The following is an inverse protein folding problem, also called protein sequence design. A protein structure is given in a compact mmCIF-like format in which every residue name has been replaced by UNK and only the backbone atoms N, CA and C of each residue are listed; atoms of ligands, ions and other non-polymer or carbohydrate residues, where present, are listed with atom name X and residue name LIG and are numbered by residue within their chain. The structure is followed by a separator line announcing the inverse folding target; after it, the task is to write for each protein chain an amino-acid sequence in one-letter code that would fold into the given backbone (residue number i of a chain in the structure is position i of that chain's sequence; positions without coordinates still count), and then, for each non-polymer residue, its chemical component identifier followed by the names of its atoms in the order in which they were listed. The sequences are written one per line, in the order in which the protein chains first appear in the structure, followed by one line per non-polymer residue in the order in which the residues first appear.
data_IF_423621399341
#
_entry.id   IF_423621399341
#
_cell.length_a   1.000
_cell.length_b   1.000
_cell.length_c   1.000
_cell.angle_alpha   90.00
_cell.angle_beta   90.00
_cell.angle_gamma   90.00
#
_symmetry.space_group_name_H-M   'P 1'
#
loop_
_entity.id
_entity.type
_entity.pdbx_description
1 polymer ?
#
# COMPACT_ATOMS: atom_id res chain seq x y z
N UNK A 1 -0.08 18.76 -79.70
CA UNK A 1 0.72 18.87 -78.38
C UNK A 1 -0.92 18.99 -77.30
N UNK A 2 -1.12 18.13 -76.95
CA UNK A 2 -2.74 17.92 -76.18
C UNK A 2 -2.29 17.13 -74.63
N UNK A 3 -2.64 18.66 -73.97
CA UNK A 3 -1.93 18.26 -72.41
C UNK A 3 -3.22 17.30 -71.73
N UNK A 4 -1.93 16.12 -70.79
CA UNK A 4 -2.99 15.53 -70.34
C UNK A 4 -3.50 15.30 -68.83
N UNK A 5 -4.56 15.75 -68.46
CA UNK A 5 -4.66 16.29 -66.85
C UNK A 5 -4.39 15.61 -65.88
N UNK A 6 -3.39 16.28 -64.59
CA UNK A 6 -3.04 15.57 -63.76
C UNK A 6 -4.25 14.84 -62.72
N UNK A 7 -4.11 13.59 -62.89
CA UNK A 7 -4.63 12.70 -61.66
C UNK A 7 -3.93 12.90 -60.27
N UNK A 8 -4.19 13.90 -60.17
CA UNK A 8 -4.27 14.62 -58.96
C UNK A 8 -4.82 14.03 -57.31
N UNK A 9 -3.91 13.36 -56.63
CA UNK A 9 -3.79 12.98 -54.87
C UNK A 9 -5.34 12.86 -54.02
N UNK A 10 -6.36 13.35 -54.67
CA UNK A 10 -7.80 13.17 -53.95
C UNK A 10 -7.85 12.10 -53.48
N UNK A 11 -7.31 10.61 -53.66
CA UNK A 11 -7.27 9.43 -52.96
C UNK A 11 -6.49 9.90 -51.99
N UNK A 12 -5.34 10.35 -51.84
CA UNK A 12 -4.31 10.50 -50.73
C UNK A 12 -5.15 11.68 -49.57
N UNK A 13 -5.87 12.40 -49.52
CA UNK A 13 -6.52 13.32 -48.48
C UNK A 13 -7.55 12.67 -48.04
N UNK A 14 -8.63 12.16 -49.25
CA UNK A 14 -9.91 10.73 -48.47
C UNK A 14 -8.67 10.00 -47.49
N UNK A 15 -8.42 9.61 -47.79
CA UNK A 15 -6.96 8.23 -46.83
C UNK A 15 -6.41 8.90 -45.66
N UNK A 16 -6.11 10.38 -45.90
CA UNK A 16 -5.95 10.90 -44.22
C UNK A 16 -6.67 11.28 -43.48
N UNK A 17 -7.71 11.76 -44.34
CA UNK A 17 -9.37 12.09 -43.33
C UNK A 17 -9.31 10.88 -42.45
N UNK A 18 -9.75 9.48 -43.39
CA UNK A 18 -9.91 8.27 -42.94
C UNK A 18 -8.97 8.19 -42.36
N UNK A 19 -7.84 8.37 -41.75
CA UNK A 19 -6.66 8.29 -40.50
C UNK A 19 -6.93 8.92 -39.62
N UNK A 20 -7.13 9.69 -39.58
CA UNK A 20 -7.29 11.23 -38.65
C UNK A 20 -8.64 10.51 -38.03
N UNK A 21 -9.89 10.15 -38.59
CA UNK A 21 -11.03 10.09 -38.13
C UNK A 21 -10.85 8.73 -37.25
N UNK A 22 -10.14 7.48 -38.00
CA UNK A 22 -9.67 6.52 -36.78
C UNK A 22 -8.79 6.20 -35.93
N UNK A 23 -7.68 7.52 -35.57
CA UNK A 23 -7.32 7.91 -34.76
C UNK A 23 -7.98 8.66 -33.72
N UNK A 24 -9.30 9.18 -34.24
CA UNK A 24 -9.79 10.29 -33.18
C UNK A 24 -10.69 9.38 -32.46
N UNK A 25 -11.16 8.24 -33.10
CA UNK A 25 -12.14 7.24 -32.96
C UNK A 25 -11.33 6.39 -31.74
N UNK A 26 -10.09 6.34 -31.87
CA UNK A 26 -9.25 5.52 -30.89
C UNK A 26 -9.21 5.83 -30.35
N UNK A 27 -8.84 7.54 -29.72
CA UNK A 27 -7.92 7.94 -29.16
C UNK A 27 -9.62 8.26 -28.21
N UNK A 28 -11.00 8.39 -28.35
CA UNK A 28 -11.91 8.52 -27.76
C UNK A 28 -12.17 6.98 -27.19
N UNK A 29 -12.05 5.74 -27.90
CA UNK A 29 -12.25 4.79 -27.38
C UNK A 29 -11.75 4.52 -26.11
N UNK A 30 -10.42 4.86 -26.23
CA UNK A 30 -8.95 4.56 -24.72
C UNK A 30 -9.27 5.46 -24.12
N UNK A 31 -9.78 6.61 -24.30
CA UNK A 31 -9.63 7.49 -23.10
C UNK A 31 -11.45 7.94 -22.27
N UNK A 32 -12.01 7.04 -22.73
CA UNK A 32 -13.44 7.41 -22.71
C UNK A 32 -13.51 5.90 -21.41
N UNK A 33 -14.04 6.03 -19.95
CA UNK A 33 -13.82 4.59 -18.96
C UNK A 33 -14.76 4.08 -19.52
N UNK A 34 -14.74 3.02 -19.77
CA UNK A 34 -15.74 1.44 -19.72
C UNK A 34 -16.20 1.76 -18.06
N UNK A 35 -17.98 2.11 -18.74
CA UNK A 35 -18.82 2.25 -17.63
C UNK A 35 -19.16 1.20 -17.44
N UNK A 36 -18.78 0.75 -16.04
CA UNK A 36 -19.39 -0.36 -14.98
C UNK A 36 -20.80 -0.87 -15.58
N UNK A 37 -21.50 -1.73 -15.89
CA UNK A 37 -22.58 -2.27 -15.95
C UNK A 37 -23.32 -2.23 -14.79
N UNK A 38 -24.72 -2.06 -14.52
CA UNK A 38 -25.13 -1.62 -13.08
C UNK A 38 -24.73 -2.91 -12.05
N UNK A 39 -25.22 -3.71 -12.66
CA UNK A 39 -24.73 -4.73 -11.55
C UNK A 39 -23.34 -5.39 -11.12
N UNK A 40 -22.40 -4.38 -11.79
CA UNK A 40 -21.05 -4.88 -11.29
C UNK A 40 -20.63 -3.53 -10.22
N UNK A 41 -21.41 -2.22 -10.81
CA UNK A 41 -21.00 -1.08 -10.16
C UNK A 41 -22.28 -1.23 -9.07
N UNK A 42 -22.97 -2.47 -8.83
CA UNK A 42 -23.83 -2.34 -7.70
C UNK A 42 -23.46 -3.41 -6.32
N UNK A 43 -22.76 -4.19 -6.90
CA UNK A 43 -21.69 -5.06 -6.58
C UNK A 43 -20.40 -4.58 -5.64
N UNK A 44 -19.82 -3.74 -6.60
CA UNK A 44 -18.49 -2.58 -6.15
C UNK A 44 -18.88 -1.94 -4.58
N UNK A 45 -20.06 -1.19 -5.00
CA UNK A 45 -20.51 -0.33 -4.04
C UNK A 45 -20.89 -1.34 -2.54
N UNK A 46 -21.72 -2.25 -3.02
CA UNK A 46 -22.27 -3.10 -1.83
C UNK A 46 -20.94 -3.48 -1.23
N UNK A 47 -19.56 -3.60 -1.50
CA UNK A 47 -18.44 -4.39 -0.94
C UNK A 47 -17.93 -3.30 -0.48
N UNK A 48 -17.55 -1.51 -0.58
CA UNK A 48 -17.01 -1.02 -0.02
C UNK A 48 -18.16 -0.80 1.00
N UNK A 49 -19.33 -0.54 0.58
CA UNK A 49 -20.21 -0.17 2.41
C UNK A 49 -19.43 -1.33 3.13
N UNK A 50 -19.39 -2.40 2.58
CA UNK A 50 -19.22 -3.60 3.63
C UNK A 50 -17.89 -3.65 4.42
N UNK A 51 -16.62 -3.13 3.87
CA UNK A 51 -15.46 -3.07 4.35
C UNK A 51 -15.76 -1.48 5.07
N UNK A 52 -16.20 -0.76 4.66
CA UNK A 52 -16.17 0.78 5.66
C UNK A 52 -17.08 -0.07 6.51
N UNK A 53 -18.34 -0.39 6.82
CA UNK A 53 -18.90 -0.85 8.52
C UNK A 53 -17.93 -1.84 9.09
N UNK A 54 -16.69 -2.87 8.45
CA UNK A 54 -16.19 -3.42 9.29
C UNK A 54 -14.70 -3.05 9.61
N UNK A 55 -14.71 -1.54 8.66
CA UNK A 55 -13.16 -1.11 9.42
C UNK A 55 -14.43 0.37 10.55
N UNK A 56 -15.18 0.05 10.89
CA UNK A 56 -15.80 1.12 11.96
C UNK A 56 -16.46 0.07 12.97
N UNK A 57 -16.05 -0.72 12.59
CA UNK A 57 -16.34 -1.76 13.94
C UNK A 57 -15.25 -2.26 14.39
N UNK A 58 -14.10 -2.46 13.86
CA UNK A 58 -12.57 -2.76 14.03
C UNK A 58 -11.76 -1.47 14.94
N UNK A 59 -12.47 -0.07 14.38
CA UNK A 59 -12.38 1.02 15.22
C UNK A 59 -12.58 1.04 16.57
N UNK A 60 -13.54 0.34 17.05
CA UNK A 60 -14.46 0.36 18.42
C UNK A 60 -14.18 -1.20 18.94
N UNK A 61 -13.42 -1.79 18.84
CA UNK A 61 -13.28 -3.34 19.16
C UNK A 61 -11.47 -2.87 19.55
N UNK A 62 -11.49 -4.23 20.20
CA UNK A 62 -10.12 -4.67 20.70
C UNK A 62 -9.70 -5.75 19.53
N UNK A 63 -8.23 -5.49 19.07
CA UNK A 63 -7.99 -5.97 17.80
C UNK A 63 -6.75 -6.83 18.00
N UNK A 64 -6.67 -6.89 19.41
CA UNK A 64 -5.38 -7.33 19.99
C UNK A 64 -5.41 -8.96 19.88
N UNK A 65 -6.71 -9.39 19.91
CA UNK A 65 -7.06 -10.60 20.27
C UNK A 65 -6.68 -11.81 18.67
N UNK A 66 -6.76 -11.07 17.67
CA UNK A 66 -6.47 -11.52 16.19
C UNK A 66 -4.87 -11.27 16.32
N UNK A 67 -4.04 -12.51 15.37
CA UNK A 67 -2.70 -12.81 15.00
C UNK A 67 -2.23 -11.90 14.17
N UNK A 68 -0.81 -11.42 14.34
CA UNK A 68 -0.27 -10.11 13.78
C UNK A 68 -0.59 -10.46 12.08
N UNK A 69 -0.59 -11.50 11.73
CA UNK A 69 -0.42 -11.93 10.32
C UNK A 69 -2.07 -11.64 9.50
N UNK A 70 -2.91 -12.23 10.34
CA UNK A 70 -4.46 -11.79 10.23
C UNK A 70 -4.70 -10.17 9.96
N UNK A 71 -4.03 -9.35 10.87
CA UNK A 71 -4.88 -7.83 10.91
C UNK A 71 -3.73 -7.41 10.03
N UNK A 72 -2.49 -7.86 9.90
CA UNK A 72 -1.69 -7.43 8.25
C UNK A 72 -2.62 -7.65 6.94
N UNK A 73 -3.14 -8.76 6.64
CA UNK A 73 -3.79 -8.90 5.68
C UNK A 73 -4.86 -7.98 5.65
N UNK A 74 -5.77 -7.84 6.30
CA UNK A 74 -7.09 -7.16 6.45
C UNK A 74 -6.63 -5.53 5.96
N UNK A 75 -5.18 -5.06 6.34
CA UNK A 75 -5.01 -4.02 6.21
C UNK A 75 -4.47 -3.74 4.54
N UNK A 76 -3.66 -4.86 4.14
CA UNK A 76 -3.86 -5.09 2.55
C UNK A 76 -4.54 -5.14 1.79
N UNK A 77 -5.99 -5.97 1.93
CA UNK A 77 -7.25 -6.32 1.31
C UNK A 77 -7.88 -4.60 1.51
N UNK A 78 -7.82 -4.25 2.36
CA UNK A 78 -8.54 -2.67 2.63
C UNK A 78 -7.22 -1.65 2.03
N UNK A 79 -6.48 -1.46 1.89
CA UNK A 79 -5.29 -0.73 0.50
C UNK A 79 -6.03 -1.07 -0.69
N UNK A 80 -6.31 -2.49 -1.13
CA UNK A 80 -5.49 -3.15 -2.49
C UNK A 80 -7.36 -2.57 -2.89
N UNK A 81 -8.50 -2.70 -2.48
CA UNK A 81 -9.70 -2.37 -2.07
C UNK A 81 -9.82 -0.71 -2.84
N UNK A 82 -8.92 0.13 -2.20
CA UNK A 82 -8.92 1.39 -2.31
C UNK A 82 -8.31 2.01 -3.60
N UNK A 83 -7.35 1.29 -4.04
CA UNK A 83 -6.38 1.10 -4.99
C UNK A 83 -7.30 0.82 -6.41
N UNK A 84 -8.43 0.01 -6.29
CA UNK A 84 -8.74 -0.43 -7.66
C UNK A 84 -10.21 0.61 -8.00
N UNK A 85 -10.55 1.06 -6.71
CA UNK A 85 -12.07 2.55 -6.44
C UNK A 85 -11.56 3.55 -6.27
N UNK A 86 -10.58 4.07 -6.08
CA UNK A 86 -9.99 5.75 -6.07
C UNK A 86 -9.59 6.29 -7.27
N UNK A 87 -9.45 5.61 -8.46
CA UNK A 87 -9.63 6.50 -10.08
C UNK A 87 -10.94 6.21 -10.77
N UNK A 88 -12.17 5.88 -9.72
CA UNK A 88 -13.27 5.46 -10.49
C UNK A 88 -13.97 7.40 -11.26
N UNK A 89 -14.33 7.40 -12.13
CA UNK A 89 -15.36 7.99 -12.30
C UNK A 89 -17.05 8.43 -11.81
N UNK A 90 -17.28 7.01 -11.56
CA UNK A 90 -19.05 7.18 -11.60
C UNK A 90 -19.11 7.73 -10.01
N UNK A 91 -19.99 8.82 -9.88
CA UNK A 91 -20.90 9.43 -9.07
C UNK A 91 -21.24 9.05 -7.72
N UNK A 92 -21.77 7.79 -7.94
CA UNK A 92 -22.06 7.29 -6.67
C UNK A 92 -20.53 6.23 -5.96
N UNK A 93 -19.82 5.55 -6.80
CA UNK A 93 -18.52 5.21 -6.18
C UNK A 93 -17.50 6.50 -5.82
N UNK A 94 -17.39 7.08 -6.38
CA UNK A 94 -16.05 8.77 -6.21
C UNK A 94 -16.10 8.78 -4.58
N UNK A 95 -17.50 9.72 -4.37
CA UNK A 95 -17.63 9.37 -2.75
C UNK A 95 -17.63 8.43 -1.97
N UNK A 96 -17.78 6.91 -1.93
CA UNK A 96 -17.35 6.17 -0.80
C UNK A 96 -16.37 5.70 -0.93
N UNK A 97 -15.30 6.18 -1.93
CA UNK A 97 -13.69 5.58 -2.15
C UNK A 97 -13.05 6.42 -1.14
N UNK A 98 -13.53 8.08 -1.39
CA UNK A 98 -13.25 8.85 -0.58
C UNK A 98 -13.91 8.50 0.91
N UNK A 99 -14.55 8.14 0.97
CA UNK A 99 -14.90 8.06 3.05
C UNK A 99 -14.58 6.27 3.27
N UNK A 100 -13.85 5.56 1.74
CA UNK A 100 -12.89 4.43 2.43
C UNK A 100 -11.76 4.41 2.61
N UNK A 101 -10.83 5.80 2.28
CA UNK A 101 -9.83 6.45 2.28
C UNK A 101 -9.48 6.49 3.51
N UNK A 102 -10.16 7.60 3.87
CA UNK A 102 -10.55 8.25 5.33
C UNK A 102 -10.55 7.31 6.53
N UNK A 103 -11.21 5.99 6.09
CA UNK A 103 -10.96 5.29 7.51
C UNK A 103 -10.29 4.34 7.07
N UNK A 104 -9.80 3.97 6.32
CA UNK A 104 -8.49 3.19 5.92
C UNK A 104 -7.42 3.96 7.20
N UNK A 105 -7.13 5.14 6.47
CA UNK A 105 -5.52 6.18 7.48
C UNK A 105 -6.15 6.30 8.91
N UNK A 106 -7.13 6.49 9.18
CA UNK A 106 -7.84 6.33 10.65
C UNK A 106 -7.51 5.02 11.43
N UNK A 107 -7.78 3.76 10.82
CA UNK A 107 -7.28 2.82 11.43
C UNK A 107 -5.93 2.33 11.16
N UNK A 108 -5.89 2.48 10.28
CA UNK A 108 -4.18 2.49 10.34
C UNK A 108 -3.38 3.06 11.05
N UNK A 109 -3.63 4.06 11.14
CA UNK A 109 -2.82 5.24 12.33
C UNK A 109 -3.36 4.71 13.53
N UNK A 110 -4.45 4.02 14.08
CA UNK A 110 -4.41 3.34 15.66
C UNK A 110 -4.04 2.21 16.06
N UNK A 111 -3.62 0.98 14.95
CA UNK A 111 -3.57 0.03 15.01
C UNK A 111 -2.12 -0.07 14.44
N UNK A 112 -1.86 0.37 13.42
CA UNK A 112 0.38 0.19 13.65
C UNK A 112 0.83 0.00 14.53
N UNK A 113 1.00 1.08 15.23
CA UNK A 113 1.74 1.43 17.18
C UNK A 113 1.00 -0.06 17.69
N UNK A 114 -0.12 -0.63 17.63
CA UNK A 114 -0.11 -1.53 18.13
C UNK A 114 0.30 -3.32 17.63
N UNK A 115 0.46 -3.57 16.70
CA UNK A 115 0.65 -4.41 15.60
C UNK A 115 2.23 -3.91 16.04
N UNK A 116 2.99 -3.16 16.35
CA UNK A 116 4.12 -3.17 16.54
C UNK A 116 4.94 -3.54 18.05
N UNK A 117 3.88 -2.81 19.02
CA UNK A 117 3.90 -3.44 19.92
C UNK A 117 3.57 -5.21 20.45
N UNK A 118 2.52 -5.71 19.74
CA UNK A 118 2.34 -7.21 19.58
C UNK A 118 3.70 -7.96 18.97
N UNK A 119 4.22 -7.67 17.58
CA UNK A 119 4.97 -8.17 17.09
C UNK A 119 6.55 -8.15 18.26
N UNK A 120 6.74 -7.28 18.90
CA UNK A 120 7.77 -7.02 19.39
C UNK A 120 7.63 -8.32 20.88
N UNK A 121 6.38 -7.98 21.75
CA UNK A 121 6.09 -8.71 22.71
C UNK A 121 6.21 -10.35 22.21
N UNK A 122 5.84 -10.99 20.53
CA UNK A 122 5.71 -12.20 20.13
C UNK A 122 6.89 -12.70 20.01
N UNK A 123 8.06 -11.90 19.90
CA UNK A 123 9.54 -12.26 19.73
C UNK A 123 10.37 -12.24 21.03
N UNK A 124 10.07 -11.40 21.95
CA UNK A 124 10.70 -11.27 23.26
C UNK A 124 11.25 -12.48 23.88
N UNK A 125 10.61 -13.72 24.14
CA UNK A 125 11.11 -14.98 24.25
C UNK A 125 12.16 -15.58 23.73
N UNK A 126 11.53 -15.42 21.91
CA UNK A 126 12.34 -16.31 21.29
C UNK A 126 13.81 -15.83 20.87
N UNK A 127 14.06 -14.39 21.24
CA UNK A 127 15.34 -13.74 21.14
C UNK A 127 15.94 -13.92 22.13
N UNK A 128 15.32 -14.12 23.17
CA UNK A 128 15.89 -13.91 24.97
C UNK A 128 16.59 -15.40 24.97
N UNK A 129 16.23 -16.31 23.81
CA UNK A 129 17.11 -17.56 23.39
C UNK A 129 18.34 -17.26 23.25
N UNK A 130 18.77 -16.75 22.41
CA UNK A 130 19.87 -15.95 21.56
C UNK A 130 20.50 -14.91 22.29
N UNK A 131 20.12 -14.75 23.68
CA UNK A 131 20.91 -13.26 24.45
C UNK A 131 20.20 -11.62 23.46
N UNK A 132 19.30 -11.86 22.75
CA UNK A 132 18.99 -10.69 22.23
C UNK A 132 17.90 -10.12 22.89
N UNK A 133 17.94 -8.92 23.15
CA UNK A 133 16.46 -8.44 24.00
C UNK A 133 15.80 -7.28 22.57
N UNK A 134 14.64 -7.11 22.52
CA UNK A 134 13.99 -6.21 21.59
C UNK A 134 12.87 -5.58 22.62
N UNK A 135 13.02 -4.00 21.92
CA UNK A 135 12.09 -2.90 22.46
C UNK A 135 11.51 -2.24 21.12
N UNK A 136 10.78 -1.19 21.97
CA UNK A 136 10.24 -0.31 20.91
C UNK A 136 10.61 1.04 21.65
N UNK A 137 10.49 2.13 20.60
CA UNK A 137 10.83 3.63 20.98
C UNK A 137 9.99 4.26 19.81
N UNK A 138 9.97 5.71 20.21
CA UNK A 138 9.79 6.89 19.65
C UNK A 138 8.33 7.33 19.90
N UNK A 139 7.51 8.16 19.25
CA UNK A 139 5.89 8.27 19.92
C UNK A 139 4.95 7.71 19.35
N UNK A 140 5.10 6.43 18.17
CA UNK A 140 4.22 5.90 17.29
C UNK A 140 5.14 4.13 17.47
N UNK A 141 5.85 4.18 18.65
CA UNK A 141 6.26 2.60 18.12
C UNK A 141 7.11 2.31 16.98
N UNK A 142 7.68 3.52 16.34
CA UNK A 142 8.31 3.15 15.80
C UNK A 142 9.63 3.00 14.94
N UNK A 143 10.25 2.91 15.77
CA UNK A 143 11.57 2.72 16.10
C UNK A 143 11.45 1.50 16.75
N UNK A 144 12.52 0.37 16.09
CA UNK A 144 12.74 -1.12 16.62
C UNK A 144 14.06 -1.21 17.50
N UNK A 145 14.35 -1.85 18.06
CA UNK A 145 15.57 -1.80 18.84
C UNK A 145 16.12 -3.07 19.28
N UNK A 146 17.29 -3.23 18.97
CA UNK A 146 17.65 -5.05 19.04
C UNK A 146 18.89 -4.62 19.77
N UNK A 147 19.45 -5.19 21.16
CA UNK A 147 20.20 -5.27 21.68
C UNK A 147 20.68 -6.62 22.15
N UNK A 148 22.29 -6.77 22.25
CA UNK A 148 22.80 -8.07 21.65
C UNK A 148 24.75 -7.71 21.13
N UNK A 149 24.99 -8.51 22.07
CA UNK A 149 26.68 -8.48 21.46
C UNK A 149 27.04 -9.20 19.89
N UNK A 150 25.96 -9.78 19.62
CA UNK A 150 26.30 -10.21 18.25
C UNK A 150 26.11 -9.13 16.69
N UNK A 151 25.35 -8.11 17.26
CA UNK A 151 25.15 -6.32 16.29
C UNK A 151 26.44 -6.41 16.11
N UNK A 152 27.72 -6.57 17.16
CA UNK A 152 29.17 -5.94 17.01
C UNK A 152 29.55 -5.37 15.70
N UNK A 153 29.50 -7.19 14.87
CA UNK A 153 29.60 -6.87 13.49
C UNK A 153 28.58 -6.56 12.00
N UNK A 154 29.12 -5.87 11.54
CA UNK A 154 28.15 -5.40 10.81
C UNK A 154 27.62 -6.49 9.25
N UNK A 155 28.28 -7.71 9.44
CA UNK A 155 28.03 -8.91 8.82
C UNK A 155 26.99 -9.38 9.27
N UNK A 156 26.78 -9.48 11.23
CA UNK A 156 25.77 -10.34 12.12
C UNK A 156 24.21 -9.38 11.31
N UNK A 157 24.94 -7.91 11.50
CA UNK A 157 23.59 -7.01 11.67
C UNK A 157 23.06 -7.15 10.27
N UNK A 158 23.46 -7.28 8.46
CA UNK A 158 22.89 -7.21 7.61
C UNK A 158 22.45 -8.71 7.55
N UNK A 159 23.08 -10.01 7.81
CA UNK A 159 22.21 -11.27 7.74
C UNK A 159 20.54 -10.54 8.72
N UNK A 160 20.99 -10.39 9.48
CA UNK A 160 19.60 -10.33 10.85
C UNK A 160 18.93 -9.11 9.87
N UNK A 161 19.21 -7.95 9.57
CA UNK A 161 18.40 -7.40 8.48
C UNK A 161 17.38 -7.46 7.35
N UNK A 162 18.35 -8.65 6.74
CA UNK A 162 18.20 -9.10 5.52
C UNK A 162 16.43 -10.18 5.79
N UNK A 163 16.54 -10.70 6.97
CA UNK A 163 15.59 -11.90 7.75
C UNK A 163 14.20 -11.06 8.22
N UNK A 164 14.63 -9.72 8.89
CA UNK A 164 13.49 -9.31 9.15
C UNK A 164 13.06 -8.04 8.29
N UNK A 165 13.77 -7.51 7.28
CA UNK A 165 13.10 -6.50 6.53
C UNK A 165 12.06 -6.54 5.81
N UNK A 166 11.32 -7.69 5.18
CA UNK A 166 9.69 -7.68 5.14
C UNK A 166 8.83 -7.55 5.71
N UNK A 167 9.22 -8.23 7.70
CA UNK A 167 8.58 -8.00 8.56
C UNK A 167 8.19 -6.58 8.91
N UNK A 168 9.37 -5.77 9.06
CA UNK A 168 9.53 -4.33 9.43
C UNK A 168 8.64 -3.60 8.45
N UNK A 169 9.01 -3.92 7.30
CA UNK A 169 8.29 -3.26 6.38
C UNK A 169 7.34 -3.15 6.54
N UNK A 170 6.81 -4.21 6.50
CA UNK A 170 4.45 -4.73 6.92
C UNK A 170 4.54 -3.79 7.78
N UNK A 171 4.99 -3.73 9.03
CA UNK A 171 4.49 -2.99 10.17
C UNK A 171 4.72 -1.33 10.31
N UNK A 172 5.70 -1.31 8.98
CA UNK A 172 5.95 0.11 8.90
C UNK A 172 6.97 0.98 9.58
N UNK A 173 8.01 -0.16 10.39
CA UNK A 173 8.57 0.92 10.87
C UNK A 173 9.85 1.52 10.35
N UNK A 174 10.11 2.64 10.68
CA UNK A 174 10.90 4.30 10.51
C UNK A 174 12.35 3.83 10.70
N UNK A 175 12.65 2.93 11.72
CA UNK A 175 13.66 2.96 11.96
C UNK A 175 14.29 1.50 12.75
N UNK A 176 15.37 0.77 12.66
CA UNK A 176 16.05 0.21 13.26
C UNK A 176 17.42 0.64 14.17
N UNK A 177 17.42 0.16 15.21
CA UNK A 177 18.44 0.52 15.95
C UNK A 177 18.95 -1.04 16.87
N UNK A 178 20.34 -0.97 16.27
CA UNK A 178 21.26 -2.08 16.38
C UNK A 178 22.16 -1.85 17.87
N UNK A 179 21.99 -2.32 19.31
CA UNK A 179 23.09 -2.12 20.08
C UNK A 179 23.44 -3.07 20.69
N UNK A 180 24.86 -3.18 20.77
CA UNK A 180 25.59 -4.18 21.47
C UNK A 180 26.67 -3.74 22.43
N UNK A 181 26.49 -2.61 22.93
CA UNK A 181 27.29 -2.19 24.29
C UNK A 181 26.16 -1.05 25.06
N UNK A 182 26.52 -0.50 25.85
CA UNK A 182 25.71 0.76 26.45
C UNK A 182 26.56 2.01 25.43
N UNK A 183 27.62 2.49 24.94
CA UNK A 183 27.86 2.93 24.49
C UNK A 183 27.63 3.16 22.75
N UNK A 184 27.76 1.76 22.07
CA UNK A 184 27.97 1.46 20.79
C UNK A 184 26.10 0.90 20.02
N UNK A 185 25.90 1.68 19.13
CA UNK A 185 25.18 1.11 18.24
C UNK A 185 24.64 1.59 17.01
N UNK A 186 24.11 1.01 15.92
CA UNK A 186 23.83 1.14 14.44
C UNK A 186 22.65 1.65 14.32
N UNK A 187 21.87 2.50 13.62
CA UNK A 187 20.79 3.05 13.00
C UNK A 187 20.90 2.47 11.55
N UNK A 188 19.86 1.48 11.40
CA UNK A 188 18.99 1.42 10.11
C UNK A 188 17.60 2.24 9.42
N UNK A 189 17.83 3.07 8.97
CA UNK A 189 16.68 3.85 8.29
C UNK A 189 15.48 3.02 7.25
N UNK A 190 14.39 2.81 7.83
CA UNK A 190 13.51 1.63 6.82
C UNK A 190 12.73 2.30 5.65
N UNK A 191 12.78 2.14 4.64
CA UNK A 191 12.25 2.76 4.16
C UNK A 191 10.83 2.03 3.76
N UNK A 192 9.93 2.39 4.66
CA UNK A 192 8.07 2.19 4.79
C UNK A 192 7.75 3.56 4.57
N UNK A 193 6.05 2.72 4.08
CA UNK A 193 4.86 4.24 3.98
C UNK A 193 4.50 3.72 5.53
N UNK A 194 4.55 5.88 5.66
CA UNK A 194 4.06 6.12 6.75
C UNK A 194 2.44 5.47 6.83
N UNK A 195 2.26 5.64 8.53
CA UNK A 195 0.95 4.70 8.72
C UNK A 195 -0.44 5.57 8.57
N UNK A 196 -0.48 6.65 7.72
CA UNK A 196 -1.45 7.28 7.18
C UNK A 196 -1.28 7.38 5.69
N UNK A 197 -0.55 6.14 5.18
CA UNK A 197 -0.65 6.42 3.32
C UNK A 197 -1.10 4.85 3.42
N UNK A 198 -1.76 4.93 1.68
CA UNK A 198 -2.53 3.57 1.28
C UNK A 198 -1.32 2.84 0.14
#
# INVERSE_FOLDING_TARGET
MEENPRKGNIFKYIAYVLIAAAVIGFAIYFLTPKKLTVAEGKNMLLFIDNQIIDIDRNLKSDMSKQDIATRLSWHKSNTSLYNEVRGSKDKVIKPKAEILEKKIVQVQTKEFPELRTAYVKSKKEVLGTQQITIALSGPKNDTLIFNGAIFASEKSKDAFLDNIKPIIQDLRFKKVVYKWSDKDSSDYKVRAKPDAEI
#
